data_IF_833475714227
#
_entry.id   IF_833475714227
#
_cell.length_a   1.000
_cell.length_b   1.000
_cell.length_c   1.000
_cell.angle_alpha   90.00
_cell.angle_beta   90.00
_cell.angle_gamma   90.00
#
_symmetry.space_group_name_H-M   'P 1'
#
loop_
_entity.id
_entity.type
_entity.pdbx_description
1 polymer ?
#
# COMPACT_ATOMS: atom_id res chain seq x y z
N UNK A 1 14.03 -18.73 -14.01
CA UNK A 1 15.41 -17.95 -14.50
C UNK A 1 16.26 -18.71 -13.35
N UNK A 2 17.36 -19.13 -13.16
CA UNK A 2 18.06 -19.50 -12.42
C UNK A 2 19.21 -18.29 -11.78
N UNK A 3 18.88 -18.04 -10.64
CA UNK A 3 19.51 -16.86 -10.33
C UNK A 3 21.00 -16.92 -9.95
N UNK A 4 21.55 -15.16 -10.62
CA UNK A 4 23.02 -15.12 -10.83
C UNK A 4 23.52 -15.65 -12.46
N UNK A 5 22.66 -16.07 -12.85
CA UNK A 5 23.04 -16.52 -14.76
C UNK A 5 21.99 -15.89 -15.47
N UNK A 6 22.41 -15.39 -16.82
CA UNK A 6 21.30 -15.02 -18.07
C UNK A 6 20.64 -16.15 -18.57
N UNK A 7 20.54 -18.01 -18.41
CA UNK A 7 19.85 -18.40 -18.98
C UNK A 7 18.45 -18.23 -18.30
N UNK A 8 17.50 -18.11 -19.39
CA UNK A 8 15.97 -18.43 -19.15
C UNK A 8 15.33 -19.57 -19.70
N UNK A 9 14.56 -20.25 -18.67
CA UNK A 9 14.06 -21.26 -18.86
C UNK A 9 12.34 -20.84 -19.08
N UNK A 10 12.02 -21.19 -20.72
CA UNK A 10 9.98 -20.64 -20.91
C UNK A 10 9.41 -22.40 -21.24
N UNK A 11 7.97 -22.39 -20.62
CA UNK A 11 7.53 -23.23 -20.86
C UNK A 11 6.41 -22.35 -21.25
N UNK A 12 6.13 -23.16 -23.04
CA UNK A 12 5.21 -22.17 -23.12
C UNK A 12 3.62 -22.77 -23.33
N UNK A 13 2.26 -21.86 -23.51
CA UNK A 13 1.13 -22.48 -23.17
C UNK A 13 1.05 -23.03 -21.66
N UNK A 14 1.51 -23.01 -20.74
CA UNK A 14 1.13 -23.57 -19.78
C UNK A 14 0.56 -22.62 -18.96
N UNK A 15 -0.71 -21.76 -19.17
CA UNK A 15 -1.57 -21.30 -18.68
C UNK A 15 -2.73 -21.09 -19.83
N UNK A 16 -2.65 -21.91 -20.62
CA UNK A 16 -3.75 -21.75 -21.75
C UNK A 16 -5.06 -22.49 -21.38
N UNK A 17 -6.42 -21.52 -21.62
CA UNK A 17 -7.28 -21.99 -20.96
C UNK A 17 -8.18 -23.72 -21.98
N UNK A 18 -7.81 -23.66 -22.60
CA UNK A 18 -8.59 -24.93 -23.69
C UNK A 18 -8.72 -26.27 -23.56
N UNK A 19 -7.34 -26.54 -23.39
CA UNK A 19 -6.94 -28.01 -22.72
C UNK A 19 -5.79 -28.09 -22.23
N UNK A 20 -5.63 -27.79 -20.67
CA UNK A 20 -4.52 -27.56 -20.07
C UNK A 20 -3.84 -28.88 -19.61
N UNK A 21 -4.22 -29.81 -19.53
CA UNK A 21 -3.23 -31.34 -19.49
C UNK A 21 -1.97 -31.49 -20.50
N UNK A 22 -2.24 -31.08 -21.59
CA UNK A 22 -1.28 -31.66 -22.66
C UNK A 22 -0.30 -30.24 -22.44
N UNK A 23 -0.05 -29.17 -22.04
CA UNK A 23 1.03 -28.35 -21.75
C UNK A 23 1.24 -28.21 -20.51
N UNK A 24 1.21 -28.98 -18.89
CA UNK A 24 1.80 -29.27 -17.87
C UNK A 24 2.56 -30.27 -17.90
N UNK A 25 3.79 -29.72 -16.96
CA UNK A 25 4.94 -30.84 -16.87
C UNK A 25 4.33 -31.31 -15.54
N UNK A 26 4.14 -32.49 -15.53
CA UNK A 26 3.94 -33.32 -13.96
C UNK A 26 4.55 -32.95 -13.11
N UNK A 27 6.24 -32.97 -13.40
CA UNK A 27 7.01 -32.85 -12.06
C UNK A 27 8.27 -32.09 -12.57
N UNK A 28 8.48 -30.79 -11.49
CA UNK A 28 9.72 -30.03 -11.45
C UNK A 28 10.63 -31.37 -10.10
N UNK A 29 11.99 -31.76 -10.77
CA UNK A 29 12.83 -32.55 -10.22
C UNK A 29 14.42 -31.92 -10.10
N UNK A 30 14.83 -30.97 -8.86
CA UNK A 30 16.06 -30.54 -8.43
C UNK A 30 17.25 -31.53 -8.56
N UNK A 31 18.67 -31.18 -8.70
CA UNK A 31 19.26 -32.00 -8.11
C UNK A 31 19.68 -32.07 -6.70
N UNK A 32 19.06 -31.37 -5.57
CA UNK A 32 19.21 -31.91 -4.26
C UNK A 32 17.96 -33.03 -3.96
N UNK A 33 17.20 -33.03 -5.16
CA UNK A 33 16.58 -34.58 -5.07
C UNK A 33 14.98 -33.35 -4.60
N UNK A 34 14.62 -32.82 -3.98
CA UNK A 34 13.59 -31.34 -3.97
C UNK A 34 12.34 -31.77 -5.64
N UNK A 35 11.25 -32.45 -5.24
CA UNK A 35 9.94 -32.37 -6.42
C UNK A 35 8.67 -31.06 -6.31
N UNK A 36 8.82 -30.68 -6.99
CA UNK A 36 7.77 -30.03 -6.77
C UNK A 36 6.30 -30.21 -8.15
N UNK A 37 5.42 -30.49 -8.04
CA UNK A 37 4.59 -31.17 -8.97
C UNK A 37 3.81 -30.20 -9.65
N UNK A 38 4.24 -30.30 -10.91
CA UNK A 38 3.59 -29.00 -11.74
C UNK A 38 1.50 -28.74 -11.84
N UNK A 39 1.31 -29.56 -10.67
CA UNK A 39 -0.18 -29.45 -10.24
C UNK A 39 -0.27 -28.36 -8.99
N UNK A 40 0.70 -28.31 -8.15
CA UNK A 40 0.94 -27.40 -7.51
C UNK A 40 1.80 -26.00 -7.41
N UNK A 41 2.26 -25.94 -9.09
CA UNK A 41 2.74 -24.91 -9.40
C UNK A 41 1.71 -23.96 -9.84
N UNK A 42 1.27 -22.56 -9.38
CA UNK A 42 -0.08 -22.22 -9.24
C UNK A 42 -1.38 -22.53 -8.64
N UNK A 43 -0.80 -23.42 -7.43
CA UNK A 43 -1.63 -23.15 -6.44
C UNK A 43 -1.24 -23.01 -5.08
N UNK A 44 0.06 -23.36 -4.81
CA UNK A 44 1.07 -23.12 -3.94
C UNK A 44 2.45 -22.40 -3.89
N UNK A 45 2.61 -21.68 -5.22
CA UNK A 45 3.47 -20.71 -5.72
C UNK A 45 3.17 -19.39 -5.41
N UNK A 46 3.30 -18.41 -4.85
CA UNK A 46 3.18 -17.00 -5.42
C UNK A 46 3.05 -16.65 -6.88
N UNK A 47 2.35 -16.38 -7.36
CA UNK A 47 2.03 -15.83 -9.07
C UNK A 47 2.72 -14.82 -8.96
N UNK A 48 4.12 -14.58 -9.37
CA UNK A 48 4.92 -13.51 -9.54
C UNK A 48 4.78 -12.35 -10.89
N UNK A 49 3.80 -12.09 -10.92
CA UNK A 49 3.38 -11.25 -12.41
C UNK A 49 4.63 -9.70 -12.17
N UNK A 50 4.84 -9.71 -13.30
CA UNK A 50 5.46 -8.45 -13.96
C UNK A 50 5.39 -7.69 -14.74
N UNK A 51 4.77 -6.50 -14.83
CA UNK A 51 4.47 -5.77 -16.20
C UNK A 51 6.01 -5.31 -16.84
N UNK A 52 5.75 -4.18 -17.92
CA UNK A 52 6.87 -3.90 -18.46
C UNK A 52 7.07 -2.78 -18.64
N UNK A 53 7.82 -1.76 -18.95
CA UNK A 53 8.13 0.04 -19.41
C UNK A 53 7.11 0.68 -19.84
N UNK A 54 5.84 0.29 -20.48
CA UNK A 54 4.84 0.61 -20.94
C UNK A 54 3.44 0.35 -19.95
N UNK A 55 2.38 1.04 -19.82
CA UNK A 55 0.99 0.93 -19.47
C UNK A 55 0.57 -0.73 -19.76
N UNK A 56 0.42 -1.15 -18.58
CA UNK A 56 0.40 -2.98 -17.94
C UNK A 56 -1.06 -3.03 -17.61
N UNK A 57 -1.52 -3.83 -17.95
CA UNK A 57 -2.91 -4.54 -17.36
C UNK A 57 -2.72 -5.84 -16.55
N UNK A 58 -2.39 -6.10 -15.36
CA UNK A 58 -1.64 -7.16 -14.66
C UNK A 58 -2.99 -7.31 -13.61
N UNK A 59 -2.91 -8.78 -13.38
CA UNK A 59 -4.22 -9.62 -12.63
C UNK A 59 -3.64 -10.86 -12.13
N UNK A 60 -3.47 -10.65 -11.01
CA UNK A 60 -3.02 -12.10 -9.93
C UNK A 60 -4.57 -13.08 -10.15
N UNK A 61 -4.31 -13.92 -9.45
CA UNK A 61 -5.08 -15.60 -9.44
C UNK A 61 -5.92 -14.99 -8.04
N UNK A 62 -5.90 -16.68 -7.63
CA UNK A 62 -6.87 -17.13 -6.40
C UNK A 62 -6.21 -17.04 -5.11
N UNK A 63 -4.71 -17.13 -5.11
CA UNK A 63 -3.66 -17.45 -4.64
C UNK A 63 -3.06 -15.89 -3.94
N UNK A 64 -2.47 -16.37 -2.62
CA UNK A 64 -1.39 -15.03 -2.53
C UNK A 64 -0.48 -14.82 -3.74
N UNK A 65 0.04 -13.29 -4.14
CA UNK A 65 0.44 -13.16 -5.27
C UNK A 65 1.52 -11.90 -5.39
N UNK A 66 2.66 -12.12 -5.72
CA UNK A 66 3.07 -10.43 -5.90
C UNK A 66 3.23 -9.74 -7.16
N UNK A 67 2.65 -8.63 -7.84
CA UNK A 67 2.57 -8.38 -8.93
C UNK A 67 3.32 -6.46 -8.72
N UNK A 68 4.24 -6.93 -10.04
CA UNK A 68 4.80 -5.45 -10.08
C UNK A 68 4.63 -5.11 -11.41
N UNK A 69 3.96 -3.78 -11.43
CA UNK A 69 4.01 -2.72 -12.36
C UNK A 69 4.60 -2.73 -13.54
N UNK A 70 6.15 -1.83 -12.67
CA UNK A 70 7.47 -1.43 -12.88
C UNK A 70 7.30 0.24 -13.19
N UNK A 71 7.21 0.65 -14.83
CA UNK A 71 7.17 1.88 -15.39
C UNK A 71 5.87 1.80 -16.43
N UNK A 72 5.37 2.87 -15.90
CA UNK A 72 4.28 3.37 -17.13
C UNK A 72 3.07 3.70 -16.22
N UNK A 73 1.59 3.83 -16.65
CA UNK A 73 0.44 3.52 -16.05
C UNK A 73 -0.39 2.31 -15.80
N UNK A 74 -0.01 1.65 -15.04
CA UNK A 74 -0.43 0.21 -14.81
C UNK A 74 -2.04 0.13 -14.09
N UNK A 75 -2.78 -0.62 -14.34
CA UNK A 75 -3.71 -1.21 -13.58
C UNK A 75 -3.59 -2.56 -13.26
N UNK A 76 -3.40 -3.00 -11.96
CA UNK A 76 -3.44 -4.43 -11.22
C UNK A 76 -4.31 -4.75 -10.17
N UNK A 77 -4.77 -5.88 -10.54
CA UNK A 77 -5.71 -6.26 -9.71
C UNK A 77 -4.96 -7.62 -9.01
N UNK A 78 -5.10 -8.07 -7.70
CA UNK A 78 -4.58 -8.75 -6.76
C UNK A 78 -5.75 -9.43 -7.16
N UNK A 79 -6.88 -10.35 -6.36
CA UNK A 79 -7.64 -10.90 -7.10
C UNK A 79 -8.10 -11.60 -5.77
N UNK A 80 -7.89 -12.45 -5.65
CA UNK A 80 -8.31 -13.30 -4.09
C UNK A 80 -7.25 -13.99 -3.61
N UNK A 81 -7.03 -13.74 -1.89
CA UNK A 81 -6.00 -14.10 -1.42
C UNK A 81 -5.12 -13.09 -1.04
N UNK A 82 -3.99 -13.22 -0.07
CA UNK A 82 -2.98 -11.92 0.37
C UNK A 82 -2.17 -11.72 -0.50
N UNK A 83 -2.36 -10.73 -1.50
CA UNK A 83 -1.76 -10.39 -2.24
C UNK A 83 -0.16 -8.93 -1.85
N UNK A 84 0.59 -8.80 -2.55
CA UNK A 84 1.48 -7.62 -2.16
C UNK A 84 1.93 -6.93 -3.96
N UNK A 85 0.90 -5.89 -4.13
CA UNK A 85 0.78 -4.95 -5.40
C UNK A 85 1.95 -4.06 -5.29
N UNK A 86 2.71 -3.86 -5.86
CA UNK A 86 3.89 -2.60 -6.65
C UNK A 86 3.37 -2.10 -7.91
N UNK A 87 3.10 -0.66 -7.46
CA UNK A 87 3.05 0.02 -9.15
C UNK A 87 4.22 0.46 -9.64
N UNK A 88 4.86 1.23 -8.67
CA UNK A 88 6.39 1.27 -8.77
C UNK A 88 6.93 2.67 -9.44
N UNK A 89 6.62 3.04 -10.61
CA UNK A 89 6.51 4.22 -11.40
C UNK A 89 5.97 4.57 -12.20
N UNK A 90 4.85 5.75 -12.17
CA UNK A 90 3.84 5.95 -13.00
C UNK A 90 2.47 6.62 -12.33
N UNK A 91 1.72 6.02 -12.82
CA UNK A 91 0.26 6.80 -12.57
C UNK A 91 -0.62 5.49 -12.65
N UNK A 92 -0.33 4.88 -11.67
CA UNK A 92 -0.65 3.23 -11.18
C UNK A 92 -2.45 3.58 -10.54
N UNK A 93 -3.34 1.91 -10.71
CA UNK A 93 -3.97 1.65 -10.47
C UNK A 93 -4.21 0.59 -9.79
N UNK A 94 -4.18 0.45 -8.06
CA UNK A 94 -3.47 -1.32 -7.58
C UNK A 94 -5.35 -1.46 -6.60
N UNK A 95 -5.73 -2.36 -7.08
CA UNK A 95 -6.58 -3.01 -6.34
C UNK A 95 -6.26 -4.34 -6.13
N UNK A 96 -6.59 -4.27 -4.71
CA UNK A 96 -6.13 -5.59 -3.96
C UNK A 96 -7.58 -7.07 -3.85
N UNK A 97 -8.80 -6.33 -3.94
CA UNK A 97 -9.75 -7.30 -4.16
C UNK A 97 -10.54 -7.86 -2.95
N UNK A 98 -10.46 -9.46 -2.97
CA UNK A 98 -10.62 -9.54 -1.83
C UNK A 98 -9.37 -10.43 -0.71
N UNK A 99 -8.85 -9.94 0.41
CA UNK A 99 -8.23 -10.26 1.07
C UNK A 99 -7.09 -9.72 1.92
N UNK A 100 -6.27 -10.49 2.41
CA UNK A 100 -5.53 -9.16 3.48
C UNK A 100 -4.54 -8.57 2.28
N UNK A 101 -4.21 -7.70 1.76
CA UNK A 101 -3.18 -6.79 0.73
C UNK A 101 -2.44 -6.00 1.57
N UNK A 102 -1.56 -5.96 0.25
CA UNK A 102 -0.26 -5.20 0.63
C UNK A 102 -0.15 -4.32 -0.71
N UNK A 103 -0.56 -2.93 -0.51
CA UNK A 103 -0.22 -1.83 -1.83
C UNK A 103 0.24 -0.81 -1.39
N UNK A 104 1.33 -0.73 -2.60
CA UNK A 104 2.42 0.53 -2.63
C UNK A 104 2.43 0.69 -4.10
N UNK A 105 1.91 2.05 -3.90
CA UNK A 105 1.55 2.54 -5.34
C UNK A 105 3.04 3.21 -5.77
N UNK A 106 4.33 3.11 -5.29
CA UNK A 106 5.30 3.72 -5.58
C UNK A 106 5.70 5.74 -6.00
N UNK A 107 6.56 5.39 -7.22
CA UNK A 107 6.14 6.83 -7.02
C UNK A 107 5.20 7.56 -8.27
N UNK A 108 4.31 8.01 -7.70
CA UNK A 108 3.72 8.75 -9.44
C UNK A 108 3.01 9.61 -8.23
N UNK A 109 1.14 9.52 -9.64
CA UNK A 109 -0.09 9.54 -8.58
C UNK A 109 -1.03 8.22 -8.88
N UNK A 110 -1.24 7.68 -7.62
CA UNK A 110 -1.42 6.34 -7.63
C UNK A 110 -2.98 6.17 -7.25
N UNK A 111 -3.77 5.75 -7.50
CA UNK A 111 -5.00 5.34 -6.59
C UNK A 111 -5.07 3.59 -5.86
N UNK A 112 -5.03 3.68 -4.57
CA UNK A 112 -5.10 2.52 -3.79
C UNK A 112 -6.12 2.29 -3.19
N UNK A 113 -6.98 0.86 -3.87
CA UNK A 113 -7.94 0.48 -3.34
C UNK A 113 -7.51 -1.11 -2.90
N UNK A 114 -7.92 -1.02 -1.51
CA UNK A 114 -7.45 -2.46 -0.62
C UNK A 114 -8.24 -3.89 -0.84
N UNK A 115 -9.89 -3.24 -0.90
CA UNK A 115 -10.72 -4.49 -0.81
C UNK A 115 -11.44 -4.53 0.14
N UNK A 116 -11.65 -5.82 0.50
CA UNK A 116 -12.11 -6.71 0.97
C UNK A 116 -11.05 -7.66 2.24
N UNK A 117 -10.81 -6.97 3.66
CA UNK A 117 -9.88 -7.64 4.66
C UNK A 117 -8.87 -6.90 5.33
N UNK A 118 -8.35 -7.05 5.86
CA UNK A 118 -6.75 -6.42 6.42
C UNK A 118 -5.77 -5.58 5.47
N UNK A 119 -5.93 -4.29 4.80
CA UNK A 119 -4.94 -4.47 4.07
C UNK A 119 -3.90 -3.11 4.47
N UNK A 120 -3.12 -3.00 3.75
CA UNK A 120 -1.61 -2.39 4.40
C UNK A 120 -1.70 -1.41 2.97
N UNK A 121 -1.36 0.04 3.29
CA UNK A 121 -1.65 1.22 2.49
C UNK A 121 0.06 1.61 2.43
N UNK A 122 1.13 1.27 1.32
CA UNK A 122 2.68 2.02 1.62
C UNK A 122 2.35 3.21 1.54
N UNK A 123 3.46 4.16 2.10
CA UNK A 123 3.40 5.68 1.52
C UNK A 123 4.70 6.34 2.04
N UNK A 124 5.23 6.92 1.59
CA UNK A 124 6.75 7.68 1.82
C UNK A 124 7.08 9.01 0.89
N UNK A 125 8.77 9.32 1.32
CA UNK A 125 9.11 9.91 0.59
C UNK A 125 9.23 10.08 -1.24
N UNK A 126 8.77 10.64 -1.89
CA UNK A 126 8.58 10.55 -3.56
C UNK A 126 7.88 9.74 -3.65
N UNK A 127 6.56 9.35 -3.35
CA UNK A 127 5.40 8.56 -3.07
C UNK A 127 4.13 9.61 -4.21
N UNK A 128 4.83 10.59 -4.19
CA UNK A 128 3.97 11.75 -4.95
C UNK A 128 2.54 11.77 -4.20
N UNK A 129 1.48 11.79 -5.24
CA UNK A 129 0.09 12.42 -4.50
C UNK A 129 -0.58 11.03 -4.69
N UNK A 130 -1.07 10.95 -3.77
CA UNK A 130 -1.62 9.13 -3.97
C UNK A 130 -3.45 9.56 -3.20
N UNK A 131 -4.27 8.70 -4.01
CA UNK A 131 -5.58 8.42 -3.66
C UNK A 131 -6.30 6.98 -2.84
N UNK A 132 -6.43 6.80 -1.34
CA UNK A 132 -6.52 5.45 -0.85
C UNK A 132 -8.04 5.59 -0.72
N UNK A 133 -8.77 4.42 -1.30
CA UNK A 133 -10.23 4.19 -1.40
C UNK A 133 -9.97 2.91 -0.55
N UNK A 134 -10.53 3.55 0.88
CA UNK A 134 -10.66 2.42 1.96
C UNK A 134 -12.06 1.82 2.27
N UNK A 135 -13.06 1.46 1.34
CA UNK A 135 -14.65 1.04 1.46
C UNK A 135 -14.67 -0.30 1.80
N UNK A 136 -14.71 -0.66 3.21
CA UNK A 136 -15.11 -1.86 4.01
C UNK A 136 -16.37 -1.49 4.57
N UNK A 137 -17.14 -2.57 4.98
CA UNK A 137 -18.37 -2.59 5.51
C UNK A 137 -17.88 -4.07 6.77
N UNK A 138 -17.00 -5.07 6.37
CA UNK A 138 -16.85 -6.24 7.28
C UNK A 138 -16.56 -5.28 8.59
N UNK A 139 -16.84 -6.15 9.67
CA UNK A 139 -16.37 -5.77 11.21
C UNK A 139 -15.40 -6.83 11.29
N UNK A 140 -14.60 -5.70 12.53
CA UNK A 140 -13.24 -6.63 12.68
C UNK A 140 -12.32 -6.45 12.29
N UNK A 141 -12.06 -5.96 11.25
CA UNK A 141 -11.18 -5.89 10.29
C UNK A 141 -10.18 -4.71 10.83
N UNK A 142 -8.85 -4.67 10.13
CA UNK A 142 -7.81 -3.27 10.30
C UNK A 142 -7.25 -3.01 9.25
N UNK A 143 -7.61 -2.04 8.54
CA UNK A 143 -6.80 -1.76 7.94
C UNK A 143 -5.97 -0.05 7.88
N UNK A 144 -4.14 -0.40 7.72
CA UNK A 144 -3.18 -0.21 7.78
C UNK A 144 -2.56 1.30 6.74
N UNK A 145 -2.54 2.39 6.94
CA UNK A 145 -1.90 3.39 6.36
C UNK A 145 -0.26 3.18 7.15
N UNK A 146 0.33 2.70 6.24
CA UNK A 146 2.32 2.45 6.71
C UNK A 146 3.21 3.46 5.92
N UNK A 147 3.49 4.21 7.30
CA UNK A 147 4.79 5.63 6.26
C UNK A 147 6.41 5.02 6.55
N UNK A 148 6.69 4.84 5.93
CA UNK A 148 8.14 4.99 6.03
C UNK A 148 8.75 5.78 6.34
N UNK A 149 8.18 7.02 6.92
CA UNK A 149 8.80 8.09 7.48
C UNK A 149 8.78 8.32 9.34
N UNK A 150 9.17 9.27 9.78
CA UNK A 150 8.75 10.11 11.16
C UNK A 150 7.57 10.01 11.38
N UNK A 151 6.72 9.72 12.52
CA UNK A 151 5.44 10.40 12.91
C UNK A 151 5.63 12.12 12.82
N UNK A 152 7.35 13.09 13.28
CA UNK A 152 7.22 13.79 13.10
C UNK A 152 7.05 15.09 12.11
N UNK A 153 7.30 13.96 10.86
CA UNK A 153 7.28 14.45 9.39
C UNK A 153 6.15 14.32 8.71
N UNK A 154 4.70 14.07 9.15
CA UNK A 154 3.44 13.92 8.70
C UNK A 154 2.64 14.75 9.68
N UNK A 155 1.54 15.22 8.50
CA UNK A 155 0.70 16.35 8.74
C UNK A 155 -0.51 15.77 8.50
N UNK A 156 -1.46 15.78 9.20
CA UNK A 156 -3.09 15.27 8.94
C UNK A 156 -3.67 16.66 8.79
N UNK A 157 -4.40 16.81 8.01
CA UNK A 157 -5.50 17.64 7.67
C UNK A 157 -6.76 17.28 6.76
N UNK A 158 -7.83 18.18 6.92
CA UNK A 158 -9.20 17.81 6.68
C UNK A 158 -9.20 18.32 5.39
N UNK A 159 -9.47 17.82 4.10
CA UNK A 159 -9.51 18.77 2.77
C UNK A 159 -11.32 18.05 2.37
N UNK A 160 -12.12 18.66 2.39
CA UNK A 160 -13.62 18.56 2.21
C UNK A 160 -14.45 17.25 2.91
N UNK A 161 -14.28 16.19 2.44
CA UNK A 161 -14.72 14.87 2.78
C UNK A 161 -13.85 13.48 3.14
N UNK A 162 -12.35 14.31 2.44
CA UNK A 162 -11.30 13.04 2.35
C UNK A 162 -10.30 13.20 3.87
N UNK A 163 -9.33 12.49 4.42
CA UNK A 163 -8.37 13.06 5.55
C UNK A 163 -7.21 13.04 4.01
N UNK A 164 -6.62 14.28 4.57
CA UNK A 164 -4.99 14.43 3.49
C UNK A 164 -4.47 14.36 4.07
N UNK A 165 -3.09 13.66 4.14
CA UNK A 165 -1.89 13.34 4.85
C UNK A 165 -0.69 13.86 4.51
N UNK A 166 0.20 14.69 4.51
CA UNK A 166 1.02 15.12 3.76
C UNK A 166 2.18 14.61 4.46
N UNK A 167 3.79 14.54 3.61
CA UNK A 167 4.77 14.52 4.00
C UNK A 167 5.62 15.99 4.34
N UNK A 168 5.95 17.06 5.33
CA UNK A 168 6.35 17.92 5.89
C UNK A 168 7.53 18.50 4.78
N UNK A 169 7.69 19.31 4.52
CA UNK A 169 8.89 19.77 3.53
C UNK A 169 9.15 19.02 1.74
N UNK A 170 7.84 18.16 1.84
CA UNK A 170 7.91 17.67 0.35
C UNK A 170 6.61 17.96 -0.38
N UNK A 171 6.35 17.01 -1.49
CA UNK A 171 5.12 17.04 -2.55
C UNK A 171 4.26 16.39 -1.93
N UNK A 172 4.64 14.76 -1.18
CA UNK A 172 4.20 14.30 -1.31
C UNK A 172 3.07 13.87 -0.45
N UNK A 173 1.83 13.53 -0.54
CA UNK A 173 0.16 13.69 0.13
C UNK A 173 -0.16 11.98 -0.66
N UNK A 174 -1.10 11.86 0.96
CA UNK A 174 -1.97 10.50 0.18
C UNK A 174 -3.15 11.37 0.66
N UNK A 175 -4.42 11.12 0.48
CA UNK A 175 -6.01 11.33 0.13
C UNK A 175 -6.47 10.11 0.91
N UNK A 176 -7.16 9.83 1.87
CA UNK A 176 -7.92 8.86 2.45
C UNK A 176 -9.00 9.10 1.63
N UNK A 177 -9.62 8.92 0.96
CA UNK A 177 -11.23 9.50 0.30
C UNK A 177 -12.78 8.90 0.97
N UNK A 178 -12.73 10.36 1.24
CA UNK A 178 -14.55 9.94 2.13
C UNK A 178 -14.15 9.37 3.23
N UNK A 179 -13.50 9.85 4.02
CA UNK A 179 -12.97 9.92 5.07
C UNK A 179 -14.02 9.96 6.03
N UNK A 180 -14.57 11.19 5.97
CA UNK A 180 -15.50 12.08 6.99
C UNK A 180 -16.93 11.72 6.63
N UNK A 181 -17.18 10.72 5.44
CA UNK A 181 -18.61 10.53 5.03
C UNK A 181 -19.14 9.47 5.83
N UNK A 182 -18.71 8.55 6.63
CA UNK A 182 -18.84 7.80 7.67
C UNK A 182 -17.56 7.10 7.56
N UNK A 183 -17.55 5.19 8.75
CA UNK A 183 -16.49 4.82 9.39
C UNK A 183 -16.52 4.23 8.39
N UNK A 184 -17.13 3.23 7.13
CA UNK A 184 -16.62 2.27 6.51
C UNK A 184 -16.03 3.00 5.58
N UNK A 185 -15.68 4.50 5.13
CA UNK A 185 -14.62 4.85 4.22
C UNK A 185 -12.58 5.20 5.49
N UNK A 186 -13.14 4.92 6.36
CA UNK A 186 -11.70 5.50 7.13
C UNK A 186 -11.12 3.91 7.33
N UNK A 187 -9.55 3.86 7.32
CA UNK A 187 -8.51 3.30 8.05
C UNK A 187 -8.86 3.31 9.33
N UNK A 188 -8.49 1.98 9.97
CA UNK A 188 -8.01 1.94 11.33
C UNK A 188 -6.64 2.33 11.87
N UNK A 189 -6.04 2.64 11.22
CA UNK A 189 -4.73 2.35 11.64
C UNK A 189 -3.62 2.88 11.09
N UNK A 190 -3.22 3.87 11.67
CA UNK A 190 -2.01 4.52 10.94
C UNK A 190 -0.37 3.92 11.78
N UNK A 191 1.04 3.78 10.84
CA UNK A 191 1.76 3.28 11.37
C UNK A 191 3.13 3.99 10.77
N UNK A 192 4.26 4.68 11.75
CA UNK A 192 4.72 5.26 11.14
C UNK A 192 6.48 4.27 11.25
N UNK A 193 7.86 4.93 10.71
CA UNK A 193 8.44 4.06 10.65
C UNK A 193 8.94 3.88 11.95
N UNK A 194 9.08 4.65 12.68
CA UNK A 194 9.62 4.15 13.95
C UNK A 194 8.76 3.16 15.11
N UNK A 195 7.38 2.39 13.97
CA UNK A 195 6.46 1.44 14.79
C UNK A 195 5.27 2.28 15.30
N UNK A 196 5.74 3.73 15.69
CA UNK A 196 4.19 4.64 16.65
C UNK A 196 2.92 4.05 15.64
N UNK A 197 1.88 4.04 16.74
CA UNK A 197 0.58 3.60 16.14
C UNK A 197 0.08 4.89 16.35
N UNK A 198 -0.94 5.78 15.26
CA UNK A 198 -1.95 6.10 15.18
C UNK A 198 -3.67 5.64 15.47
N UNK A 199 -4.56 5.66 16.17
CA UNK A 199 -5.95 5.11 15.77
C UNK A 199 -6.91 6.54 14.54
N UNK A 200 -7.43 5.67 14.24
CA UNK A 200 -8.34 6.66 13.03
C UNK A 200 -9.48 7.66 14.69
N UNK A 201 -9.70 6.49 15.91
CA UNK A 201 -10.78 7.60 16.77
C UNK A 201 -10.04 8.49 17.37
N UNK A 202 -8.44 8.53 17.22
CA UNK A 202 -7.28 9.91 17.07
C UNK A 202 -6.80 10.91 16.17
N UNK A 203 -7.42 11.02 15.28
CA UNK A 203 -7.11 11.69 13.84
C UNK A 203 -7.92 13.06 14.14
N UNK A 204 -9.48 13.25 14.57
CA UNK A 204 -9.37 14.38 14.48
C UNK A 204 -9.48 15.23 15.81
N UNK A 205 -8.65 14.52 16.96
CA UNK A 205 -7.58 15.21 18.32
C UNK A 205 -6.84 15.67 17.63
N UNK A 206 -5.59 15.45 16.66
CA UNK A 206 -4.60 15.01 17.07
C UNK A 206 -4.72 16.36 15.86
N UNK A 207 -5.23 16.87 14.61
CA UNK A 207 -5.41 17.36 13.95
C UNK A 207 -6.20 19.09 14.85
N UNK A 208 -7.34 18.72 15.66
CA UNK A 208 -7.41 19.98 16.29
C UNK A 208 -6.20 20.58 17.58
N UNK A 209 -5.35 19.70 17.75
CA UNK A 209 -4.58 20.03 19.10
C UNK A 209 -3.15 20.60 17.81
N UNK A 210 -3.13 20.31 16.56
CA UNK A 210 -1.79 20.90 15.60
C UNK A 210 -2.79 22.15 15.54
N UNK A 211 -3.85 22.30 15.05
CA UNK A 211 -4.91 23.94 14.81
C UNK A 211 -4.65 24.37 15.91
N UNK A 212 -5.02 24.45 17.45
CA UNK A 212 -4.62 24.45 18.44
C UNK A 212 -3.49 25.28 18.93
N UNK A 213 -2.53 24.54 18.81
CA UNK A 213 -0.85 24.93 19.28
C UNK A 213 -0.64 26.06 17.83
N UNK A 214 -0.61 25.79 16.69
CA UNK A 214 -0.22 27.42 15.70
C UNK A 214 -1.32 28.41 16.17
N UNK A 215 -2.32 28.04 16.46
CA UNK A 215 -2.87 29.49 17.33
C UNK A 215 -2.47 30.52 18.42
N UNK A 216 -2.40 29.59 19.25
CA UNK A 216 -1.59 29.81 20.87
C UNK A 216 -0.13 30.43 20.22
N UNK A 217 0.65 29.90 19.67
CA UNK A 217 1.69 30.09 19.18
C UNK A 217 1.54 31.26 18.34
N UNK A 218 1.11 32.05 17.35
CA UNK A 218 1.01 32.80 16.48
C UNK A 218 1.73 32.11 14.41
N UNK A 219 1.39 31.22 14.86
CA UNK A 219 1.91 30.48 13.62
C UNK A 219 0.48 30.20 12.31
N UNK A 220 1.55 29.96 11.38
CA UNK A 220 0.65 30.33 10.36
C UNK A 220 -0.05 28.85 10.22
N UNK A 221 0.94 27.75 9.98
CA UNK A 221 0.23 26.14 9.92
C UNK A 221 1.07 25.65 10.67
N UNK A 222 0.94 24.32 10.49
CA UNK A 222 1.98 23.09 11.01
C UNK A 222 3.08 22.84 10.77
N UNK A 223 3.63 23.12 9.37
CA UNK A 223 4.78 23.18 8.64
C UNK A 223 5.72 24.05 9.38
N UNK A 224 5.24 25.46 9.57
CA UNK A 224 6.06 26.45 10.32
C UNK A 224 6.07 26.16 11.63
N UNK A 225 5.01 25.46 12.29
CA UNK A 225 4.93 24.74 13.85
C UNK A 225 6.78 24.05 13.95
N UNK A 226 7.01 22.85 12.99
CA UNK A 226 7.70 21.86 12.60
C UNK A 226 9.08 22.60 12.59
N UNK A 227 9.54 23.58 11.84
CA UNK A 227 10.58 24.76 11.23
C UNK A 227 10.64 25.12 12.77
N UNK A 228 10.05 26.39 13.22
CA UNK A 228 9.99 27.14 14.43
C UNK A 228 10.23 26.23 15.77
N UNK A 229 9.81 25.22 16.18
CA UNK A 229 9.83 25.16 17.61
C UNK A 229 9.61 23.30 17.40
N UNK A 230 10.24 22.72 16.75
CA UNK A 230 10.47 20.98 16.41
C UNK A 230 10.64 20.39 17.80
N UNK A 231 10.97 20.91 19.18
CA UNK A 231 10.74 20.15 20.52
C UNK A 231 9.26 20.32 20.85
N UNK A 232 8.51 21.44 21.16
CA UNK A 232 7.01 21.53 21.23
C UNK A 232 6.73 20.73 20.06
N UNK A 233 6.32 20.88 19.17
CA UNK A 233 5.58 19.99 18.00
C UNK A 233 5.95 18.15 18.62
N UNK A 234 7.14 18.06 18.82
CA UNK A 234 7.77 16.74 19.04
C UNK A 234 6.54 16.06 20.55
N UNK A 235 6.23 16.91 21.54
CA UNK A 235 5.70 16.67 22.77
C UNK A 235 4.04 17.27 22.18
N UNK A 236 3.67 17.50 21.72
CA UNK A 236 2.20 17.35 20.89
C UNK A 236 1.56 15.68 20.01
N UNK A 237 3.02 15.54 19.37
CA UNK A 237 2.51 14.61 18.79
C UNK A 237 2.62 13.03 19.50
N UNK A 238 3.89 12.82 20.46
CA UNK A 238 3.40 11.50 21.43
C UNK A 238 2.56 11.79 22.22
N UNK A 239 1.64 12.56 22.13
CA UNK A 239 0.44 12.20 22.94
C UNK A 239 -0.90 11.76 22.24
N UNK A 240 -0.46 11.23 20.97
CA UNK A 240 -1.31 10.79 20.08
C UNK A 240 -0.55 9.39 19.68
N UNK A 241 0.99 9.66 19.19
CA UNK A 241 1.26 8.81 18.88
C UNK A 241 1.92 7.37 20.03
N UNK A 242 1.27 6.32 19.70
CA UNK A 242 1.81 5.50 21.13
C UNK A 242 2.59 4.33 20.40
N UNK A 243 3.74 4.51 21.30
CA UNK A 243 4.54 3.57 20.81
C UNK A 243 4.37 2.05 21.09
N UNK A 244 4.34 1.00 20.74
CA UNK A 244 4.30 -0.58 21.11
C UNK A 244 5.62 -1.19 21.66
#
# INVERSE_FOLDING_TARGET
>A
KINGITDTFKIVNWFTTGNPSYYKIEQFKFADGTIINGADLGVSIPFIARGTVNNDFLSGSSLNDAVYGNAGNDTIYGGTGNDTLYGETGTDTLNGDDGDDILDGGAGNDTLNGGAGNDIYRFGVGSGVDTISNYDTAAGITDTVEFSVNPLDLIFSRTGSNLDIAINGTGDHAAVTSWYSNANYQTELFRAEDGSLLQNTQVDQLIQAMATFCTNNNLSNWSQAIQERPQDVQQVLAQYWTQT
#
